data_IF_315973168562
#
_entry.id   IF_315973168562
#
_cell.length_a   1.000
_cell.length_b   1.000
_cell.length_c   1.000
_cell.angle_alpha   90.00
_cell.angle_beta   90.00
_cell.angle_gamma   90.00
#
_symmetry.space_group_name_H-M   'P 1'
#
loop_
_entity.id
_entity.type
_entity.pdbx_description
1 polymer ?
#
# COMPACT_ATOMS: atom_id res chain seq x y z
N UNK A 1 -0.29 7.78 10.16
CA UNK A 1 0.98 8.13 10.76
C UNK A 1 2.22 8.40 9.33
N UNK A 2 1.52 7.23 8.15
CA UNK A 2 2.49 7.30 7.04
C UNK A 2 2.07 8.33 5.84
N UNK A 3 1.05 8.96 6.22
CA UNK A 3 0.26 10.18 5.34
C UNK A 3 1.27 11.77 5.02
N UNK A 4 2.16 11.19 6.48
CA UNK A 4 2.69 12.26 6.37
C UNK A 4 4.81 12.53 6.39
N UNK A 5 5.12 10.89 5.61
CA UNK A 5 6.19 10.58 4.97
C UNK A 5 6.27 10.92 3.73
N UNK A 6 7.65 11.48 3.60
CA UNK A 6 8.10 11.54 1.68
C UNK A 6 7.79 10.31 0.61
N UNK A 7 7.95 10.06 -0.30
CA UNK A 7 7.81 9.43 -0.94
C UNK A 7 9.42 8.49 -0.90
N UNK A 8 10.54 9.08 -0.60
CA UNK A 8 11.45 8.48 -0.11
C UNK A 8 11.39 7.53 0.83
N UNK A 9 10.80 7.39 2.01
CA UNK A 9 10.85 7.11 3.35
C UNK A 9 8.75 5.98 3.01
N UNK A 10 8.54 6.33 2.19
CA UNK A 10 7.92 5.21 1.45
C UNK A 10 8.32 3.81 0.59
N UNK A 11 9.34 4.47 0.00
CA UNK A 11 9.88 3.60 -0.78
C UNK A 11 10.89 2.60 -0.15
N UNK A 12 11.60 3.26 0.90
CA UNK A 12 12.34 2.39 1.87
C UNK A 12 11.52 1.21 2.70
N UNK A 13 10.15 2.35 3.16
CA UNK A 13 9.11 1.49 4.29
C UNK A 13 8.62 -0.20 2.90
N UNK A 14 8.61 0.00 1.65
CA UNK A 14 8.41 -1.32 1.01
C UNK A 14 9.18 -2.07 0.53
N UNK A 15 10.55 -1.20 -0.12
CA UNK A 15 11.75 -2.00 0.20
C UNK A 15 12.19 -2.80 1.80
N UNK A 16 11.97 -2.92 2.41
CA UNK A 16 12.35 -3.22 3.83
C UNK A 16 11.44 -4.50 3.64
N UNK A 17 10.08 -4.37 3.47
CA UNK A 17 9.28 -5.28 3.55
C UNK A 17 9.68 -6.52 2.00
N UNK A 18 10.09 -6.32 1.06
CA UNK A 18 10.54 -6.95 0.38
C UNK A 18 11.89 -7.56 0.37
N UNK A 19 12.73 -6.89 1.12
CA UNK A 19 13.65 -8.14 1.67
C UNK A 19 13.48 -8.91 2.61
N UNK A 20 12.18 -9.12 3.07
CA UNK A 20 11.51 -10.14 4.05
C UNK A 20 11.70 -11.68 2.74
N UNK A 21 11.05 -11.54 1.75
CA UNK A 21 10.56 -12.68 0.51
C UNK A 21 9.03 -13.17 1.32
N UNK A 22 8.85 -12.61 2.80
CA UNK A 22 7.25 -12.87 2.81
C UNK A 22 6.02 -12.18 2.44
N UNK A 23 5.51 -13.26 1.61
CA UNK A 23 4.48 -12.14 0.88
C UNK A 23 3.20 -11.85 1.37
N UNK A 24 3.11 -12.55 2.71
CA UNK A 24 1.78 -12.17 3.61
C UNK A 24 2.66 -10.73 3.90
N UNK A 25 3.47 -10.55 4.09
CA UNK A 25 3.90 -9.46 5.01
C UNK A 25 4.55 -8.22 4.18
N UNK A 26 4.99 -8.42 2.86
CA UNK A 26 4.51 -7.50 1.59
C UNK A 26 3.21 -7.25 1.17
N UNK A 27 2.33 -7.81 1.18
CA UNK A 27 0.96 -7.31 1.08
C UNK A 27 0.43 -6.62 2.46
N UNK A 28 0.79 -7.06 3.37
CA UNK A 28 0.34 -5.95 4.85
C UNK A 28 1.23 -4.72 4.51
N UNK A 29 2.43 -5.00 4.03
CA UNK A 29 2.73 -3.70 3.93
C UNK A 29 2.49 -2.83 2.76
N UNK A 30 2.33 -3.00 1.45
CA UNK A 30 1.46 -2.52 0.62
C UNK A 30 0.00 -1.83 0.97
N UNK A 31 -0.85 -2.67 1.74
CA UNK A 31 -2.01 -2.34 2.11
C UNK A 31 -1.95 -0.96 3.31
N UNK A 32 -0.89 -1.20 4.26
CA UNK A 32 -0.57 0.35 4.83
C UNK A 32 -0.55 1.42 3.91
N UNK A 33 0.18 1.78 3.20
CA UNK A 33 0.29 2.56 2.32
C UNK A 33 -0.35 2.82 1.44
N UNK A 34 -1.10 2.32 0.73
CA UNK A 34 -2.52 2.30 0.11
C UNK A 34 -3.68 3.09 0.82
N UNK A 35 -4.03 2.85 2.26
CA UNK A 35 -4.83 3.35 3.02
C UNK A 35 -4.16 4.80 3.22
N UNK A 36 -2.84 4.87 3.77
CA UNK A 36 -2.39 5.93 4.12
C UNK A 36 -2.40 7.14 3.07
N UNK A 37 -2.42 6.44 1.96
CA UNK A 37 -1.90 7.57 0.33
C UNK A 37 -3.65 7.67 0.40
N UNK A 38 -4.83 7.09 0.64
CA UNK A 38 -5.97 6.64 0.87
C UNK A 38 -7.20 6.14 -0.26
N UNK A 39 -7.97 5.48 -0.36
CA UNK A 39 -8.72 4.40 -1.33
C UNK A 39 -9.32 5.32 -2.44
N UNK A 40 -9.71 6.23 -1.51
CA UNK A 40 -11.10 7.02 -2.95
C UNK A 40 -9.79 7.55 -4.12
N UNK A 41 -8.59 7.67 -3.66
CA UNK A 41 -7.85 8.86 -4.34
C UNK A 41 -7.12 7.58 -5.31
N UNK A 42 -6.47 6.49 -4.63
CA UNK A 42 -6.45 5.08 -5.42
C UNK A 42 -7.64 4.67 -6.45
N UNK A 43 -8.73 4.62 -5.93
CA UNK A 43 -9.62 4.13 -7.05
C UNK A 43 -9.61 5.09 -8.24
N UNK A 44 -9.42 6.33 -8.17
CA UNK A 44 -9.46 7.69 -9.36
C UNK A 44 -8.30 7.55 -9.96
N UNK A 45 -6.84 7.31 -9.69
CA UNK A 45 -6.18 6.49 -10.22
C UNK A 45 -5.79 5.49 -11.09
N UNK A 46 -6.50 4.61 -10.36
CA UNK A 46 -6.17 3.20 -11.07
C UNK A 46 -6.99 2.97 -12.16
N UNK A 47 -8.63 3.50 -11.58
CA UNK A 47 -9.30 3.12 -12.25
C UNK A 47 -10.41 1.79 -11.92
N UNK A 48 -9.82 1.18 -10.94
CA UNK A 48 -10.15 0.82 -9.80
C UNK A 48 -11.37 0.27 -8.83
N UNK A 49 -12.42 0.01 -9.35
CA UNK A 49 -13.50 0.05 -7.89
C UNK A 49 -12.68 -0.10 -6.42
N UNK A 50 -13.37 0.64 -5.66
CA UNK A 50 -12.60 0.37 -4.13
C UNK A 50 -12.77 -1.20 -3.34
N UNK A 51 -13.31 -1.87 -4.22
CA UNK A 51 -14.10 -3.21 -3.69
C UNK A 51 -12.82 -4.37 -3.96
N UNK A 52 -12.69 -4.03 -5.45
CA UNK A 52 -11.08 -4.52 -5.70
C UNK A 52 -9.72 -4.02 -5.86
N UNK A 53 -9.75 -3.06 -5.01
CA UNK A 53 -8.66 -2.57 -4.08
C UNK A 53 -8.59 -2.60 -2.69
N UNK A 54 -9.48 -3.04 -2.16
CA UNK A 54 -9.74 -3.84 -0.79
C UNK A 54 -9.56 -5.37 -1.17
N UNK A 55 -9.76 -6.05 -1.90
CA UNK A 55 -9.20 -7.70 -1.82
C UNK A 55 -7.95 -7.65 -2.09
N UNK A 56 -7.30 -7.00 -2.92
CA UNK A 56 -6.06 -7.23 -3.87
C UNK A 56 -5.15 -6.58 -2.62
N UNK A 57 -5.31 -5.91 -1.47
CA UNK A 57 -4.03 -4.96 -0.59
C UNK A 57 -4.53 -5.62 0.60
N UNK A 58 -5.85 -6.08 1.15
CA UNK A 58 -6.56 -6.74 2.27
C UNK A 58 -6.92 -7.81 1.76
N UNK A 59 -6.41 -9.13 2.38
CA UNK A 59 -6.38 -10.67 2.76
C UNK A 59 -7.12 -10.45 4.13
#
# INVERSE_FOLDING_TARGET
MLKFLCIEAIAIFISDAFETGDAEYIVKAMGVVARAKGMTELARETGLSREQLYRSIQP
#
